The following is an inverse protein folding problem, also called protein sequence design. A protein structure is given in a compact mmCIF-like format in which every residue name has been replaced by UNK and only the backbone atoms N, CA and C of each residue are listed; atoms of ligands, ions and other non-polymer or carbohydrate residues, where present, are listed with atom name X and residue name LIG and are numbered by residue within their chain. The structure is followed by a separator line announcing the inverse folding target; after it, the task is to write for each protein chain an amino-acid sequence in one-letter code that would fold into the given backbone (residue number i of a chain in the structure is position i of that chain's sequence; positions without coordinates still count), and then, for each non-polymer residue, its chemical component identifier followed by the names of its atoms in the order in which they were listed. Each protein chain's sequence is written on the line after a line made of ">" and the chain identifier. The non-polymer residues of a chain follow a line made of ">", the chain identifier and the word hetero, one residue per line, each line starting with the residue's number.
data_IF_287454467654
#
_entry.id   IF_287454467654
#
_cell.length_a   1.000
_cell.length_b   1.000
_cell.length_c   1.000
_cell.angle_alpha   90.00
_cell.angle_beta   90.00
_cell.angle_gamma   90.00
#
_symmetry.space_group_name_H-M   'P 1'
#
loop_
_entity.id
_entity.type
_entity.pdbx_description
1 polymer ?
#
# COMPACT_ATOMS: atom_id res chain seq x y z
N UNK A 1 5.49 -2.90 -14.92
CA UNK A 1 4.23 -1.95 -14.73
C UNK A 1 4.36 -1.16 -13.61
N UNK A 2 4.48 0.38 -13.58
CA UNK A 2 3.94 1.03 -12.82
C UNK A 2 2.35 0.61 -12.07
N UNK A 3 1.94 0.10 -11.56
CA UNK A 3 0.88 -0.02 -10.89
C UNK A 3 0.42 1.33 -10.70
N UNK A 4 -1.21 2.01 -11.71
CA UNK A 4 -1.61 3.62 -11.24
C UNK A 4 -1.50 3.97 -9.98
N UNK A 5 -1.22 3.34 -8.81
CA UNK A 5 -1.17 3.20 -7.40
C UNK A 5 0.22 3.62 -6.93
N UNK A 6 1.21 3.73 -7.64
CA UNK A 6 2.55 3.91 -7.02
C UNK A 6 3.66 5.33 -7.69
N UNK A 7 3.58 6.01 -6.55
CA UNK A 7 4.46 7.13 -7.02
C UNK A 7 5.62 6.89 -7.54
N UNK A 8 5.97 7.89 -8.46
CA UNK A 8 7.58 7.73 -8.75
C UNK A 8 8.48 8.70 -7.77
N UNK A 9 9.64 8.21 -7.50
CA UNK A 9 10.77 8.47 -6.32
C UNK A 9 10.99 9.50 -6.34
N UNK A 10 10.93 10.76 -7.41
CA UNK A 10 11.21 12.16 -7.48
C UNK A 10 9.75 12.48 -6.38
N UNK A 11 8.48 12.49 -6.31
CA UNK A 11 7.14 12.51 -6.63
C UNK A 11 6.78 12.33 -4.60
N UNK A 12 8.04 11.67 -4.52
CA UNK A 12 7.92 10.69 -3.08
C UNK A 12 8.94 11.66 -2.07
N UNK A 13 9.83 12.19 -2.72
CA UNK A 13 10.94 12.65 -2.17
C UNK A 13 10.28 14.26 -1.84
N UNK A 14 9.76 15.09 -3.16
CA UNK A 14 9.21 15.89 -3.25
C UNK A 14 7.93 16.36 -2.11
N UNK A 15 7.28 15.43 -2.04
CA UNK A 15 6.07 15.26 -0.96
C UNK A 15 6.39 14.72 0.67
N UNK A 16 7.48 14.76 0.88
CA UNK A 16 8.40 14.11 2.07
C UNK A 16 7.64 13.24 2.79
N UNK A 17 7.55 11.81 1.63
CA UNK A 17 6.94 10.69 2.19
C UNK A 17 7.71 9.91 3.23
N UNK A 18 7.49 9.13 4.52
CA UNK A 18 8.68 8.24 5.39
C UNK A 18 8.25 7.42 4.43
N UNK A 19 9.67 6.39 4.75
CA UNK A 19 9.68 5.20 4.01
C UNK A 19 8.57 3.90 4.48
N UNK A 20 8.33 4.10 5.67
CA UNK A 20 7.11 3.28 5.72
C UNK A 20 6.24 3.40 5.31
N UNK A 21 5.54 4.43 4.45
CA UNK A 21 4.71 4.54 3.58
C UNK A 21 5.07 4.48 1.80
N UNK A 22 6.24 4.42 1.32
CA UNK A 22 6.50 4.17 0.12
C UNK A 22 6.10 2.89 -0.60
N UNK A 23 4.93 2.21 -0.15
CA UNK A 23 4.21 1.50 -0.95
C UNK A 23 3.90 1.43 -2.25
N UNK A 24 3.50 0.55 -2.77
CA UNK A 24 2.91 0.07 -4.10
C UNK A 24 1.24 1.24 -4.02
N UNK A 25 1.04 1.94 -2.87
CA UNK A 25 -0.58 2.54 -2.70
C UNK A 25 0.07 3.89 -2.43
N UNK A 26 1.46 4.46 -2.61
CA UNK A 26 1.77 5.87 -2.28
C UNK A 26 1.19 6.70 -2.92
N UNK A 27 0.74 6.82 -4.36
CA UNK A 27 0.16 8.14 -5.07
C UNK A 27 -0.60 8.00 -4.96
N UNK A 28 -1.77 7.14 -4.03
CA UNK A 28 -2.93 7.83 -3.35
C UNK A 28 -2.87 8.50 -2.06
N UNK A 29 -1.44 8.48 -1.24
CA UNK A 29 -1.58 9.08 -0.08
C UNK A 29 -1.00 10.44 -0.13
N UNK A 30 0.05 10.88 -1.10
CA UNK A 30 -0.12 11.89 -1.74
C UNK A 30 -1.05 12.80 -1.51
N UNK A 31 -2.52 12.86 -2.00
CA UNK A 31 -4.13 13.63 -2.35
C UNK A 31 -4.36 13.67 -1.52
N UNK A 32 -4.20 12.16 -0.10
CA UNK A 32 -4.76 12.69 0.91
C UNK A 32 -4.18 13.34 1.91
N UNK A 33 -2.79 13.47 2.15
CA UNK A 33 -2.11 14.53 2.89
C UNK A 33 -2.51 15.95 2.42
N UNK A 34 -2.70 16.41 0.96
CA UNK A 34 -2.83 17.35 0.76
C UNK A 34 -3.80 17.87 1.22
N UNK A 35 -4.80 16.43 0.93
CA UNK A 35 -6.17 17.26 1.70
C UNK A 35 -6.81 17.75 3.19
N UNK A 36 -5.82 16.72 3.53
CA UNK A 36 -5.90 16.77 5.16
C UNK A 36 -5.52 18.20 6.15
N UNK A 37 -4.24 18.40 4.94
CA UNK A 37 -3.53 19.99 5.50
C UNK A 37 -4.60 21.42 5.12
N UNK A 38 -5.26 20.61 4.06
CA UNK A 38 -6.07 21.82 3.80
C UNK A 38 -7.28 21.96 4.34
N UNK A 39 -7.66 21.07 4.98
CA UNK A 39 -8.78 20.70 5.95
C UNK A 39 -8.53 20.73 7.33
N UNK A 40 -7.34 20.83 8.17
CA UNK A 40 -7.02 20.61 9.17
C UNK A 40 -7.03 19.15 9.72
N UNK A 41 -7.16 18.40 9.25
CA UNK A 41 -7.26 17.00 9.97
C UNK A 41 -8.53 16.88 10.48
N UNK A 42 -9.79 17.77 9.64
CA UNK A 42 -11.04 17.37 10.10
C UNK A 42 -11.31 15.71 9.91
N UNK A 43 -12.23 15.31 10.61
CA UNK A 43 -12.52 13.98 9.99
C UNK A 43 -13.36 13.33 8.75
N UNK A 44 -14.40 13.90 8.92
CA UNK A 44 -15.40 14.11 8.28
C UNK A 44 -14.98 14.69 6.56
N UNK A 45 -13.88 15.14 6.65
CA UNK A 45 -13.41 15.73 5.22
C UNK A 45 -12.77 14.68 4.60
N UNK A 46 -12.51 14.53 3.11
CA UNK A 46 -11.49 13.66 2.54
C UNK A 46 -11.51 12.00 2.80
N UNK A 47 -13.26 12.01 3.20
CA UNK A 47 -13.78 10.19 3.12
C UNK A 47 -13.02 9.39 1.51
N UNK A 48 -13.06 10.44 0.52
CA UNK A 48 -13.47 9.50 -0.58
C UNK A 48 -11.66 9.37 -0.47
N UNK A 49 -10.92 9.74 -0.67
CA UNK A 49 -9.40 9.55 -0.87
C UNK A 49 -8.91 8.99 0.44
N UNK A 50 -9.03 9.05 1.91
CA UNK A 50 -9.15 8.17 2.64
C UNK A 50 -9.64 6.36 2.24
N UNK A 51 -10.53 6.35 1.66
CA UNK A 51 -11.41 5.29 1.91
C UNK A 51 -10.75 4.51 0.37
N UNK A 52 -10.25 5.41 -0.75
CA UNK A 52 -9.57 4.82 -1.68
C UNK A 52 -7.91 4.33 -1.44
N UNK A 53 -7.59 5.44 -0.69
CA UNK A 53 -6.15 4.85 -0.07
C UNK A 53 -6.49 3.38 1.06
N UNK A 54 -7.28 3.18 1.73
CA UNK A 54 -7.25 1.96 2.52
C UNK A 54 -8.00 0.76 2.38
N UNK A 55 -8.27 0.89 0.74
CA UNK A 55 -9.06 0.42 -0.03
C UNK A 55 -7.43 -0.37 -0.99
N UNK A 56 -6.73 0.24 -1.27
CA UNK A 56 -5.38 -0.28 -1.92
C UNK A 56 -4.58 -1.12 -0.84
N UNK A 57 -4.22 -0.58 0.31
CA UNK A 57 -3.54 -0.98 1.53
C UNK A 57 -4.31 -2.62 1.88
N UNK A 58 -5.54 -2.62 1.99
CA UNK A 58 -6.32 -4.14 1.78
C UNK A 58 -6.00 -4.82 0.96
N UNK A 59 -5.77 -4.74 -0.05
CA UNK A 59 -6.10 -5.60 -1.88
C UNK A 59 -4.44 -5.66 -1.42
N UNK A 60 -3.31 -5.08 -0.96
CA UNK A 60 -1.82 -5.35 -1.27
C UNK A 60 -1.79 -6.07 0.41
N UNK A 61 -2.18 -6.17 1.37
CA UNK A 61 -2.41 -6.93 2.16
C UNK A 61 -3.09 -8.65 2.16
N UNK A 62 -4.17 -8.41 1.48
CA UNK A 62 -4.75 -9.82 0.62
C UNK A 62 -3.66 -10.58 -0.27
N UNK A 63 -3.04 -9.63 -1.21
CA UNK A 63 -1.65 -10.07 -1.85
C UNK A 63 -0.62 -10.86 -1.03
N UNK A 64 -0.17 -9.85 0.03
CA UNK A 64 1.06 -10.54 0.62
C UNK A 64 0.58 -11.71 1.10
N UNK A 65 -0.66 -11.99 1.62
CA UNK A 65 -1.36 -13.37 2.41
C UNK A 65 -1.41 -14.16 1.69
N UNK A 66 -1.57 -13.92 0.64
CA UNK A 66 -1.72 -15.07 -0.37
C UNK A 66 -0.49 -15.44 -1.22
N UNK A 67 0.79 -14.81 -0.90
CA UNK A 67 1.99 -14.91 -1.01
C UNK A 67 2.75 -15.75 -0.24
N UNK A 68 2.54 -15.30 1.22
CA UNK A 68 2.49 -16.13 2.34
C UNK A 68 1.90 -17.88 1.99
N UNK A 69 1.17 -17.85 2.15
CA UNK A 69 0.12 -18.94 1.52
C UNK A 69 0.64 -20.15 0.66
N UNK A 70 1.06 -19.29 -0.45
CA UNK A 70 1.72 -20.28 -1.44
C UNK A 70 3.30 -20.60 -1.19
N UNK A 71 4.12 -19.77 -0.59
CA UNK A 71 5.08 -20.24 0.34
C UNK A 71 5.03 -21.22 1.03
N UNK A 72 4.22 -21.10 2.24
CA UNK A 72 4.19 -22.10 2.87
C UNK A 72 3.41 -23.46 2.46
N UNK A 73 2.88 -23.52 1.68
CA UNK A 73 2.80 -24.97 0.58
C UNK A 73 3.78 -25.55 0.11
N UNK A 74 4.36 -24.71 -0.59
CA UNK A 74 5.43 -25.20 -1.52
C UNK A 74 6.63 -25.59 -0.26
N UNK A 75 6.90 -24.72 0.48
CA UNK A 75 7.98 -25.77 1.99
C UNK A 75 7.38 -27.33 2.57
N UNK A 76 5.32 -26.87 2.70
CA UNK A 76 5.12 -28.37 3.34
C UNK A 76 5.26 -29.34 2.07
N UNK A 77 5.34 -28.85 0.99
CA UNK A 77 5.82 -30.02 -0.05
C UNK A 77 6.97 -30.49 0.06
N UNK A 78 8.27 -29.06 -0.31
CA UNK A 78 9.39 -29.38 -0.44
C UNK A 78 9.83 -30.49 0.80
N UNK A 79 9.37 -30.09 1.98
CA UNK A 79 9.73 -31.28 3.14
C UNK A 79 9.11 -32.44 3.24
N UNK A 80 8.20 -32.77 2.59
CA UNK A 80 7.79 -34.19 2.43
C UNK A 80 8.05 -34.56 0.82
N UNK A 81 8.86 -34.12 0.49
CA UNK A 81 9.81 -35.16 -0.75
C UNK A 81 11.25 -35.37 -0.38
N UNK A 82 11.71 -34.62 0.75
CA UNK A 82 12.69 -34.98 1.43
C UNK A 82 12.92 -36.34 2.40
N UNK A 83 11.66 -37.20 2.32
CA UNK A 83 11.55 -38.04 3.18
C UNK A 83 11.25 -39.31 2.40
#
# INVERSE_FOLDING_TARGET
>A
MTSSTTASQGELEAARVPLGWRDQCSALLIPLNVCRHKTLYMPWKCEDERHGYEKCQYDDYMRRMKQLARQKKAAAEAAADDE
#
